data_IF_913985250732
#
_entry.id   IF_913985250732
#
_cell.length_a   1.000
_cell.length_b   1.000
_cell.length_c   1.000
_cell.angle_alpha   90.00
_cell.angle_beta   90.00
_cell.angle_gamma   90.00
#
_symmetry.space_group_name_H-M   'P 1'
#
loop_
_entity.id
_entity.type
_entity.pdbx_description
1 polymer ?
#
# COMPACT_ATOMS: atom_id res chain seq x y z
N UNK A 1 -11.17 7.07 -2.45
CA UNK A 1 -11.02 6.88 -3.70
C UNK A 1 -10.21 8.46 -3.72
N UNK A 2 -8.85 8.77 -3.29
CA UNK A 2 -7.97 9.81 -3.63
C UNK A 2 -6.85 9.06 -4.02
N UNK A 3 -6.75 9.11 -5.30
CA UNK A 3 -5.88 8.37 -6.05
C UNK A 3 -5.39 9.31 -7.51
N UNK A 4 -4.40 9.90 -7.57
CA UNK A 4 -4.00 10.91 -8.68
C UNK A 4 -4.54 11.86 -8.80
N UNK A 5 -3.86 12.96 -8.33
CA UNK A 5 -3.65 14.38 -8.84
C UNK A 5 -2.61 15.09 -8.24
N UNK A 6 -1.03 14.39 -8.27
CA UNK A 6 0.16 14.89 -7.81
C UNK A 6 1.30 15.38 -8.88
N UNK A 7 0.96 14.29 -10.11
CA UNK A 7 1.63 14.00 -11.64
C UNK A 7 1.07 15.35 -12.17
N UNK A 8 1.86 16.18 -13.05
CA UNK A 8 1.65 17.20 -13.93
C UNK A 8 1.81 18.69 -13.97
N UNK A 9 1.96 19.22 -13.01
CA UNK A 9 2.21 20.41 -12.57
C UNK A 9 3.65 20.55 -12.66
N UNK A 10 4.49 20.98 -13.52
CA UNK A 10 5.39 20.91 -13.84
C UNK A 10 5.83 22.65 -12.90
N UNK A 11 6.47 22.74 -11.54
CA UNK A 11 6.92 23.68 -11.27
C UNK A 11 7.73 24.35 -11.96
N UNK A 12 7.96 25.74 -11.41
CA UNK A 12 8.90 26.57 -12.70
C UNK A 12 10.43 26.77 -11.73
N UNK A 13 11.32 26.30 -12.50
CA UNK A 13 12.56 26.78 -12.18
C UNK A 13 12.35 28.27 -12.00
N UNK A 14 12.36 28.47 -10.58
CA UNK A 14 13.11 29.64 -10.12
C UNK A 14 14.62 29.69 -9.27
N UNK A 15 15.24 30.47 -9.85
CA UNK A 15 16.74 30.29 -9.59
C UNK A 15 16.83 31.25 -8.35
N UNK A 16 16.27 31.11 -7.69
CA UNK A 16 16.51 32.04 -5.99
C UNK A 16 16.51 30.76 -5.02
N UNK A 17 17.50 30.77 -4.28
CA UNK A 17 17.29 29.89 -2.81
C UNK A 17 16.04 30.50 -1.71
N UNK A 18 14.80 29.79 -2.34
CA UNK A 18 14.16 30.38 -1.24
C UNK A 18 14.18 30.48 0.46
N UNK A 19 14.76 31.87 0.61
CA UNK A 19 15.05 31.94 2.03
C UNK A 19 14.45 30.72 3.23
N UNK A 20 14.91 30.50 4.15
CA UNK A 20 14.77 29.59 5.14
C UNK A 20 14.62 30.76 6.28
N UNK A 21 13.87 31.74 5.68
CA UNK A 21 13.38 33.09 7.18
C UNK A 21 11.92 32.69 7.29
N UNK A 22 11.51 33.82 8.49
CA UNK A 22 10.17 33.18 8.91
C UNK A 22 9.34 33.79 8.29
N UNK A 23 9.42 35.15 7.75
CA UNK A 23 8.75 36.14 6.51
C UNK A 23 8.29 35.10 5.67
N UNK A 24 9.24 34.34 4.66
CA UNK A 24 9.02 33.39 3.55
C UNK A 24 8.14 32.26 4.21
N UNK A 25 8.19 31.75 5.72
CA UNK A 25 7.08 30.33 6.17
C UNK A 25 6.15 31.61 6.36
N UNK A 26 5.93 32.81 6.84
CA UNK A 26 4.29 33.15 7.31
C UNK A 26 3.75 33.06 6.07
N UNK A 27 4.42 33.75 4.62
CA UNK A 27 3.43 34.03 3.66
C UNK A 27 2.92 32.66 3.45
N UNK A 28 3.79 31.83 3.22
CA UNK A 28 3.39 29.63 2.86
C UNK A 28 2.45 29.61 3.53
N UNK A 29 2.21 29.87 5.03
CA UNK A 29 1.56 29.15 5.68
C UNK A 29 0.58 30.11 5.95
N UNK A 30 0.27 31.57 5.61
CA UNK A 30 -1.37 32.41 5.48
C UNK A 30 -1.99 31.42 4.13
N UNK A 31 -1.35 30.77 3.32
CA UNK A 31 -1.92 30.12 1.89
C UNK A 31 -2.35 29.00 2.29
N UNK A 32 -2.28 28.04 3.36
CA UNK A 32 -2.32 26.79 3.17
C UNK A 32 -4.11 26.65 3.38
N UNK A 33 -5.03 27.47 4.08
CA UNK A 33 -6.28 26.97 3.95
C UNK A 33 -7.04 27.66 2.75
N UNK A 34 -6.64 28.15 2.10
CA UNK A 34 -7.43 28.48 0.57
C UNK A 34 -8.66 27.97 0.52
N UNK A 35 -9.34 26.38 0.45
CA UNK A 35 -9.75 25.84 0.47
C UNK A 35 -11.17 26.19 1.04
N UNK A 36 -12.57 26.70 0.83
CA UNK A 36 -13.61 27.23 1.24
C UNK A 36 -14.30 25.78 1.92
N UNK A 37 -13.95 24.75 1.80
CA UNK A 37 -14.66 23.13 1.97
C UNK A 37 -13.44 23.19 3.72
N UNK A 38 -14.13 23.04 4.49
CA UNK A 38 -13.53 22.92 5.94
C UNK A 38 -12.58 23.47 6.65
N UNK A 39 -12.45 24.93 5.85
CA UNK A 39 -11.89 25.67 6.12
C UNK A 39 -11.54 26.20 7.48
N UNK A 40 -12.51 26.26 8.32
CA UNK A 40 -12.56 26.36 9.92
C UNK A 40 -11.68 25.68 10.67
N UNK A 41 -11.75 24.24 10.29
CA UNK A 41 -11.01 22.51 10.82
C UNK A 41 -9.86 22.87 9.62
N UNK A 42 -9.51 23.61 9.13
CA UNK A 42 -8.06 23.94 8.20
C UNK A 42 -7.31 24.38 8.83
N UNK A 43 -8.05 25.68 9.14
CA UNK A 43 -7.36 26.82 10.15
C UNK A 43 -6.61 26.59 11.64
N UNK A 44 -7.87 25.72 12.21
CA UNK A 44 -7.86 25.55 13.35
C UNK A 44 -6.59 24.07 13.55
N UNK A 45 -6.51 23.20 12.53
CA UNK A 45 -5.14 22.67 12.70
C UNK A 45 -3.90 23.38 12.27
N UNK A 46 -3.73 23.97 11.20
CA UNK A 46 -2.84 24.50 10.99
C UNK A 46 -2.07 25.00 12.09
N UNK A 47 -3.09 26.16 12.76
CA UNK A 47 -2.62 26.88 14.18
C UNK A 47 -1.85 25.84 15.09
N UNK A 48 -2.46 24.47 15.27
CA UNK A 48 -1.97 24.00 16.22
C UNK A 48 -0.47 23.24 15.70
N UNK A 49 -0.13 23.21 14.43
CA UNK A 49 0.92 22.86 13.81
C UNK A 49 2.04 23.66 13.27
N UNK A 50 1.76 25.02 13.47
CA UNK A 50 2.09 26.19 13.08
C UNK A 50 3.72 26.36 13.83
N UNK A 51 4.08 26.07 15.39
CA UNK A 51 5.36 26.20 15.91
C UNK A 51 6.28 24.51 14.90
N UNK A 52 5.30 23.57 15.25
CA UNK A 52 6.11 22.29 14.65
C UNK A 52 6.75 22.78 13.03
N UNK A 53 5.65 23.13 12.09
CA UNK A 53 6.11 23.61 10.79
C UNK A 53 7.41 24.86 10.48
N UNK A 54 7.23 25.71 11.74
CA UNK A 54 7.99 26.93 11.22
C UNK A 54 9.22 26.16 11.93
N UNK A 55 9.35 25.30 13.39
CA UNK A 55 10.62 24.90 14.00
C UNK A 55 11.37 24.09 12.56
N UNK A 56 10.53 22.72 11.79
CA UNK A 56 11.31 22.32 10.64
C UNK A 56 11.33 23.11 9.38
N UNK A 57 10.80 24.33 9.10
CA UNK A 57 10.87 25.25 7.85
C UNK A 57 12.63 25.43 8.11
N UNK A 58 12.95 26.30 9.08
CA UNK A 58 14.03 27.04 9.75
C UNK A 58 15.34 25.89 10.13
N UNK A 59 14.93 24.68 10.46
CA UNK A 59 16.54 24.07 11.16
C UNK A 59 16.42 22.47 10.98
N UNK A 60 15.51 22.17 10.22
CA UNK A 60 15.09 20.98 10.01
C UNK A 60 15.48 20.51 8.03
N UNK A 61 14.57 21.27 7.42
CA UNK A 61 15.18 20.80 6.29
C UNK A 61 15.85 20.25 5.96
N UNK A 62 17.37 20.45 6.18
CA UNK A 62 18.38 19.17 5.72
C UNK A 62 18.34 17.77 6.81
N UNK A 63 18.36 17.77 7.67
CA UNK A 63 17.97 16.90 8.57
C UNK A 63 16.82 16.23 8.14
N UNK A 64 15.68 16.50 8.31
CA UNK A 64 14.72 15.65 8.41
C UNK A 64 13.76 15.97 7.18
N UNK A 65 14.36 15.76 6.05
CA UNK A 65 13.61 16.32 4.53
C UNK A 65 12.24 15.84 4.50
N UNK A 66 12.06 15.06 5.16
CA UNK A 66 10.81 14.30 5.27
C UNK A 66 9.70 14.97 6.28
N UNK A 67 9.25 16.42 5.37
CA UNK A 67 7.99 16.71 6.46
C UNK A 67 6.71 16.01 7.29
N UNK A 68 6.10 14.97 6.54
CA UNK A 68 5.25 13.81 7.05
C UNK A 68 5.54 13.18 7.99
N UNK A 69 6.68 12.61 7.92
CA UNK A 69 7.61 11.50 9.11
C UNK A 69 7.56 12.80 10.37
N UNK A 70 8.18 13.93 10.24
CA UNK A 70 8.28 14.61 11.38
C UNK A 70 7.06 15.13 11.70
N UNK A 71 5.94 15.89 10.95
CA UNK A 71 4.66 16.28 11.92
C UNK A 71 3.80 15.01 11.78
N UNK A 72 3.56 14.07 11.01
CA UNK A 72 2.80 13.45 11.35
C UNK A 72 2.97 12.16 12.16
N UNK A 73 4.44 11.51 12.28
CA UNK A 73 4.58 10.48 13.49
C UNK A 73 5.55 11.22 14.42
N UNK A 74 6.18 11.73 14.28
CA UNK A 74 7.11 12.03 15.55
C UNK A 74 6.42 13.29 16.56
N UNK A 75 5.96 14.77 15.88
CA UNK A 75 5.02 15.75 16.84
C UNK A 75 3.69 15.14 16.70
N UNK A 76 2.74 15.43 16.03
CA UNK A 76 1.53 14.72 16.00
C UNK A 76 0.79 13.54 16.32
N UNK A 77 1.30 12.11 16.10
CA UNK A 77 1.52 11.00 16.80
C UNK A 77 0.12 10.66 15.88
N UNK A 78 -0.04 11.03 14.55
CA UNK A 78 -1.43 10.95 13.91
C UNK A 78 -1.09 10.01 12.63
N UNK A 79 0.29 9.71 12.34
CA UNK A 79 0.33 8.75 11.57
C UNK A 79 1.37 7.87 12.25
N UNK A 80 1.86 6.48 11.59
CA UNK A 80 3.06 6.10 11.70
C UNK A 80 4.05 5.63 10.42
N UNK A 81 5.32 5.13 11.00
CA UNK A 81 5.95 4.52 10.13
C UNK A 81 5.65 3.31 9.01
N UNK A 82 5.80 3.28 8.06
CA UNK A 82 5.30 2.32 6.64
C UNK A 82 5.65 1.11 7.48
N UNK A 83 4.80 0.12 6.88
CA UNK A 83 4.97 -1.46 7.88
C UNK A 83 4.15 -1.39 9.55
N UNK A 84 3.62 -0.07 9.62
CA UNK A 84 3.28 -0.38 10.96
C UNK A 84 1.47 -0.12 11.03
N UNK A 85 0.69 -0.49 12.01
CA UNK A 85 -0.72 0.21 12.09
C UNK A 85 -1.42 -0.22 13.46
N UNK A 86 -2.40 0.66 13.85
CA UNK A 86 -3.00 1.04 15.23
C UNK A 86 -2.53 1.65 16.19
N UNK A 87 -3.29 1.80 17.58
CA UNK A 87 -2.84 3.63 17.70
C UNK A 87 -1.40 2.95 18.44
N UNK A 88 -0.87 2.14 19.06
CA UNK A 88 0.70 1.79 19.34
C UNK A 88 1.69 1.64 17.84
N UNK A 89 0.87 1.32 16.96
CA UNK A 89 1.48 1.03 15.90
C UNK A 89 2.64 -0.04 15.80
N UNK A 90 1.93 -0.99 16.04
CA UNK A 90 2.96 -2.37 16.05
C UNK A 90 3.28 -2.87 14.69
N UNK A 91 4.00 -3.67 14.20
CA UNK A 91 5.23 -4.22 12.87
C UNK A 91 3.27 -4.84 11.93
N UNK A 92 3.12 -4.58 11.28
CA UNK A 92 2.78 -5.11 10.00
C UNK A 92 3.50 -7.03 10.26
N UNK A 93 2.74 -7.92 9.83
CA UNK A 93 2.88 -9.55 9.18
C UNK A 93 4.03 -9.14 8.51
N UNK A 94 5.09 -9.71 8.65
CA UNK A 94 6.17 -9.90 7.77
C UNK A 94 6.88 -8.55 7.55
N UNK A 95 6.84 -7.42 8.12
CA UNK A 95 7.88 -6.44 8.53
C UNK A 95 9.01 -6.62 8.84
N UNK A 96 10.71 -6.17 8.17
CA UNK A 96 10.27 -5.07 7.11
C UNK A 96 10.18 -5.74 5.95
N UNK A 97 10.74 -6.81 5.49
CA UNK A 97 11.48 -7.21 4.04
C UNK A 97 9.80 -7.84 3.35
N UNK A 98 9.25 -8.32 3.91
CA UNK A 98 7.97 -9.47 3.32
C UNK A 98 6.23 -8.88 3.86
N UNK A 99 5.79 -7.60 4.40
CA UNK A 99 4.87 -7.50 4.88
C UNK A 99 3.31 -8.45 3.76
N UNK A 100 3.09 -9.05 4.63
CA UNK A 100 1.93 -9.52 3.96
C UNK A 100 2.29 -10.48 2.49
N UNK A 101 3.64 -11.04 2.59
CA UNK A 101 4.41 -12.40 1.46
C UNK A 101 4.78 -11.42 0.62
N UNK A 102 4.40 -10.17 0.74
CA UNK A 102 4.90 -9.42 -0.83
C UNK A 102 3.42 -9.73 -1.45
N UNK A 103 2.33 -10.60 -0.84
CA UNK A 103 1.49 -10.82 -1.99
C UNK A 103 0.28 -10.48 -1.36
N UNK A 104 0.21 -8.90 -0.84
CA UNK A 104 -0.71 -8.65 -0.05
C UNK A 104 -1.05 -7.22 0.69
N UNK A 105 -1.73 -6.70 1.09
CA UNK A 105 -1.73 -5.41 2.21
C UNK A 105 -2.17 -5.36 3.18
N UNK A 106 -1.44 -4.91 4.27
CA UNK A 106 -1.56 -4.63 5.74
C UNK A 106 -2.66 -4.12 5.99
N UNK A 107 -4.12 -4.15 6.67
CA UNK A 107 -5.02 -3.16 7.13
C UNK A 107 -4.59 -2.47 8.21
N UNK A 108 -4.51 -1.06 7.50
CA UNK A 108 -4.09 0.01 8.68
C UNK A 108 -2.46 0.64 8.73
N UNK A 109 -1.74 0.33 7.41
CA UNK A 109 -0.54 0.33 7.12
C UNK A 109 -0.62 1.59 7.03
N UNK A 110 0.78 2.34 7.93
CA UNK A 110 1.35 3.88 7.83
C UNK A 110 -0.13 4.68 8.86
N UNK A 111 -0.86 3.89 9.76
CA UNK A 111 -2.09 4.67 9.86
C UNK A 111 -1.96 4.04 11.65
N UNK A 112 -2.55 4.82 12.37
CA UNK A 112 -3.09 5.05 13.96
C UNK A 112 -4.51 4.00 13.98
N UNK A 113 -4.77 3.37 12.67
CA UNK A 113 -5.81 2.47 13.00
C UNK A 113 -5.62 1.32 12.46
N UNK A 114 -6.64 0.06 11.87
CA UNK A 114 -6.98 -0.94 11.60
C UNK A 114 -6.05 -2.11 12.66
N UNK A 115 -5.94 -3.11 12.07
CA UNK A 115 -6.23 -4.21 12.76
C UNK A 115 -4.71 -5.61 12.33
N UNK A 116 -4.19 -4.48 11.27
CA UNK A 116 -2.94 -5.89 11.12
C UNK A 116 -3.27 -7.01 10.12
N UNK A 117 -4.54 -7.47 9.99
CA UNK A 117 -4.90 -8.40 9.28
C UNK A 117 -4.19 -7.79 7.73
N UNK A 118 -3.68 -9.07 7.07
CA UNK A 118 -3.45 -8.77 5.29
C UNK A 118 -5.04 -8.89 4.86
N UNK A 119 -4.80 -8.41 3.82
CA UNK A 119 -5.56 -8.45 2.77
C UNK A 119 -5.18 -8.72 1.44
N UNK A 120 -4.92 -9.80 0.99
CA UNK A 120 -4.26 -10.63 -0.15
C UNK A 120 -4.51 -10.52 -1.38
N UNK A 121 -3.77 -10.27 -2.57
CA UNK A 121 -3.64 -10.07 -3.56
C UNK A 121 -4.32 -11.06 -4.30
N UNK A 122 -5.00 -10.61 -5.68
CA UNK A 122 -5.36 -12.20 -6.39
C UNK A 122 -5.06 -13.15 -6.59
N UNK A 123 -5.81 -14.34 -6.16
CA UNK A 123 -4.46 -15.66 -6.86
C UNK A 123 -3.85 -16.27 -4.93
N UNK A 124 -4.08 -15.16 -4.22
CA UNK A 124 -3.45 -15.37 -2.86
C UNK A 124 -4.20 -15.76 -1.65
N UNK A 125 -4.33 -16.56 -0.92
CA UNK A 125 -5.00 -16.39 0.23
C UNK A 125 -4.08 -17.10 1.87
N UNK A 126 -4.81 -17.47 2.45
CA UNK A 126 -3.87 -17.37 3.98
C UNK A 126 -3.80 -16.12 5.00
N UNK A 127 -3.37 -16.14 6.07
CA UNK A 127 -3.93 -15.15 7.17
C UNK A 127 -2.14 -14.13 6.83
N UNK A 128 -1.67 -14.48 6.07
CA UNK A 128 -0.58 -13.44 5.70
C UNK A 128 0.28 -13.66 4.44
N UNK A 129 -1.07 -14.15 3.58
CA UNK A 129 -0.71 -14.65 2.40
C UNK A 129 0.30 -15.15 1.18
N UNK A 130 0.30 -16.13 2.55
CA UNK A 130 1.44 -17.50 2.45
C UNK A 130 0.80 -18.57 1.37
N UNK A 131 -0.57 -18.66 0.77
CA UNK A 131 -1.18 -19.54 -0.04
C UNK A 131 -1.34 -19.00 -0.98
N UNK A 132 -1.69 -20.07 -2.04
CA UNK A 132 -2.61 -19.83 -3.53
C UNK A 132 -4.24 -19.80 -2.77
N UNK A 133 -5.13 -19.08 -3.36
CA UNK A 133 -6.41 -19.14 -3.28
C UNK A 133 -7.00 -20.17 -4.15
N UNK A 134 -8.33 -20.69 -4.10
CA UNK A 134 -8.85 -21.56 -4.68
C UNK A 134 -8.98 -21.30 -6.03
N UNK A 135 -8.77 -22.02 -7.05
CA UNK A 135 -8.41 -22.13 -8.66
C UNK A 135 -6.93 -21.67 -9.04
N UNK A 136 -6.01 -21.34 -7.94
CA UNK A 136 -4.96 -21.03 -8.35
C UNK A 136 -3.66 -22.60 -7.53
N UNK A 137 -2.73 -22.62 -8.56
CA UNK A 137 -1.53 -23.20 -7.94
C UNK A 137 -0.31 -22.69 -8.04
N UNK A 138 0.47 -23.30 -7.18
CA UNK A 138 1.91 -22.86 -6.81
C UNK A 138 3.02 -23.03 -8.24
N UNK A 139 3.04 -21.99 -8.97
CA UNK A 139 3.56 -22.29 -10.15
C UNK A 139 5.70 -22.44 -9.78
N UNK A 140 5.80 -21.81 -8.67
CA UNK A 140 7.43 -21.92 -8.20
C UNK A 140 7.03 -21.33 -6.76
N UNK A 141 8.01 -22.09 -5.83
CA UNK A 141 8.10 -21.40 -4.62
C UNK A 141 9.56 -21.75 -4.22
N UNK A 142 10.18 -20.67 -3.60
CA UNK A 142 11.81 -20.40 -2.67
C UNK A 142 11.05 -19.70 -1.28
N UNK A 143 12.51 -19.51 -0.62
CA UNK A 143 12.27 -19.27 1.10
C UNK A 143 11.90 -17.45 0.83
N UNK A 144 11.72 -16.69 -0.50
CA UNK A 144 11.40 -15.02 -0.03
C UNK A 144 10.25 -14.97 -1.65
N UNK A 145 9.64 -15.90 -2.09
CA UNK A 145 8.99 -16.09 -2.98
C UNK A 145 8.03 -17.42 -3.59
N UNK A 146 6.61 -17.09 -3.31
CA UNK A 146 5.96 -17.97 -4.22
C UNK A 146 4.65 -17.43 -5.25
N UNK A 147 4.66 -18.05 -6.09
CA UNK A 147 4.02 -17.47 -7.35
C UNK A 147 2.97 -18.62 -7.79
N UNK A 148 1.74 -18.10 -7.71
CA UNK A 148 0.32 -18.43 -7.80
C UNK A 148 -0.28 -18.29 -9.04
N UNK A 149 -0.38 -19.31 -9.91
CA UNK A 149 -0.59 -19.41 -11.27
C UNK A 149 -2.51 -19.78 -11.40
N UNK A 150 -3.00 -18.87 -12.23
CA UNK A 150 -4.59 -19.49 -12.10
C UNK A 150 -5.08 -20.74 -12.57
N UNK A 151 -5.04 -21.79 -12.07
CA UNK A 151 -6.13 -23.34 -13.28
C UNK A 151 -6.52 -22.86 -14.56
N UNK A 152 -6.55 -23.83 -14.92
CA UNK A 152 -6.88 -23.61 -16.44
C UNK A 152 -8.32 -24.01 -16.50
N UNK A 153 -9.16 -23.07 -17.31
CA UNK A 153 -10.67 -23.18 -17.67
C UNK A 153 -11.37 -23.76 -18.37
N UNK A 154 -10.36 -25.76 -17.83
CA UNK A 154 -11.37 -26.51 -18.16
C UNK A 154 -11.11 -27.37 -16.76
N UNK A 155 -10.62 -26.34 -15.81
CA UNK A 155 -10.80 -27.35 -13.75
C UNK A 155 -12.14 -26.56 -13.40
N UNK A 156 -12.39 -27.25 -12.82
CA UNK A 156 -14.28 -26.96 -11.73
C UNK A 156 -13.04 -25.59 -10.70
N UNK A 157 -12.05 -26.41 -9.74
CA UNK A 157 -11.44 -25.54 -8.95
C UNK A 157 -10.15 -25.38 -8.88
N UNK A 158 -9.59 -27.14 -8.43
CA UNK A 158 -8.31 -26.90 -8.01
C UNK A 158 -7.66 -27.23 -9.14
N UNK A 159 -6.11 -27.36 -9.30
CA UNK A 159 -5.17 -27.87 -9.93
C UNK A 159 -4.06 -27.88 -9.51
N UNK A 160 -2.88 -28.86 -9.93
CA UNK A 160 -1.64 -29.12 -9.54
C UNK A 160 -0.64 -28.53 -10.08
N UNK A 161 -0.91 -28.49 -11.63
CA UNK A 161 0.24 -27.14 -12.27
C UNK A 161 -0.48 -27.34 -13.98
N UNK A 162 0.43 -26.30 -14.55
CA UNK A 162 -0.43 -25.49 -15.63
C UNK A 162 -1.10 -26.43 -16.51
N UNK A 163 -1.94 -25.63 -17.37
CA UNK A 163 -3.12 -26.86 -18.70
C UNK A 163 -3.54 -27.83 -18.15
N UNK A 164 -4.27 -28.13 -19.21
CA UNK A 164 -5.87 -29.20 -18.85
C UNK A 164 -5.22 -30.44 -17.91
N UNK A 165 -4.11 -30.88 -17.82
CA UNK A 165 -3.58 -32.09 -17.46
C UNK A 165 -3.11 -31.98 -15.63
N UNK A 166 -3.13 -30.76 -15.40
CA UNK A 166 -3.24 -30.67 -13.71
C UNK A 166 -4.65 -30.44 -12.85
N UNK A 167 -5.48 -29.92 -13.92
CA UNK A 167 -7.20 -30.11 -13.21
C UNK A 167 -7.28 -31.38 -12.35
N UNK A 168 -8.09 -30.99 -11.44
CA UNK A 168 -7.49 -32.30 -10.35
C UNK A 168 -9.49 -33.30 -10.77
N UNK A 169 -10.19 -32.07 -10.91
CA UNK A 169 -11.28 -32.54 -11.83
C UNK A 169 -11.98 -31.54 -12.80
N UNK A 170 -12.20 -32.47 -13.68
CA UNK A 170 -12.47 -31.63 -15.01
C UNK A 170 -14.17 -30.93 -15.02
N UNK A 171 -14.20 -29.82 -15.44
CA UNK A 171 -15.47 -28.84 -15.54
C UNK A 171 -16.30 -29.50 -16.37
N UNK A 172 -17.82 -29.08 -16.25
CA UNK A 172 -19.14 -29.29 -17.45
C UNK A 172 -18.56 -29.28 -18.68
N UNK A 173 -18.51 -30.13 -19.70
CA UNK A 173 -17.95 -29.44 -21.01
C UNK A 173 -16.76 -29.56 -21.18
N UNK A 174 -16.34 -30.50 -20.02
CA UNK A 174 -14.59 -31.22 -20.37
C UNK A 174 -14.24 -33.14 -20.21
N UNK A 175 -13.69 -33.63 -20.53
CA UNK A 175 -13.96 -34.89 -20.10
C UNK A 175 -12.57 -35.34 -20.29
N UNK A 176 -12.12 -36.08 -18.86
CA UNK A 176 -10.74 -36.39 -18.35
C UNK A 176 -10.00 -37.24 -19.23
N UNK A 177 -9.00 -37.19 -20.31
CA UNK A 177 -8.33 -37.97 -21.00
C UNK A 177 -7.54 -38.26 -20.08
N UNK A 178 -6.67 -39.47 -19.86
CA UNK A 178 -5.33 -40.35 -19.39
C UNK A 178 -3.84 -39.03 -19.61
N UNK A 179 -4.10 -38.87 -21.13
CA UNK A 179 -2.67 -38.16 -21.76
C UNK A 179 -2.84 -36.49 -22.22
N UNK A 180 -3.67 -36.34 -22.13
CA UNK A 180 -3.94 -34.86 -22.24
C UNK A 180 -4.47 -34.27 -21.24
N UNK A 181 -5.11 -34.57 -20.36
CA UNK A 181 -5.88 -34.02 -19.05
C UNK A 181 -7.37 -33.78 -19.46
N UNK A 182 -8.34 -32.80 -19.12
CA UNK A 182 -9.26 -32.42 -19.69
C UNK A 182 -9.22 -31.80 -21.01
N UNK A 183 -10.41 -32.72 -21.65
CA UNK A 183 -9.94 -32.18 -23.03
C UNK A 183 -12.02 -31.77 -23.22
N UNK A 184 -12.27 -30.87 -24.53
CA UNK A 184 -13.16 -30.40 -24.35
C UNK A 184 -13.87 -31.03 -25.39
N UNK A 185 -15.32 -31.32 -24.93
CA UNK A 185 -16.47 -32.29 -26.28
C UNK A 185 -17.29 -31.97 -26.91
N UNK A 186 -17.15 -30.24 -27.13
CA UNK A 186 -17.74 -29.46 -28.01
C UNK A 186 -16.98 -29.40 -29.32
#
# INVERSE_FOLDING_TARGET
LITNRLSDDKMPEHKDPVSDSVEVFQEVFKNLCREDRAKDQCHTLADKCKEYLQNWWLKHKTETPDLLNYMCIEKLNYCCPNGHYGPQCNPCPGYPDRVCNNNGKCKGNGTRKGNGQCNCDVGYSGKICDECASSYYVSYKDDNKMLCVRCHSACVDDCTQAGTRGCVQCKDGWRKDKLKGCVDIN
#
